data_IF_564865941071
#
_entry.id   IF_564865941071
#
_cell.length_a   1.000
_cell.length_b   1.000
_cell.length_c   1.000
_cell.angle_alpha   90.00
_cell.angle_beta   90.00
_cell.angle_gamma   90.00
#
_symmetry.space_group_name_H-M   'P 1'
#
loop_
_entity.id
_entity.type
_entity.pdbx_description
1 polymer ?
#
# COMPACT_ATOMS: atom_id res chain seq x y z
N UNK A 1 -24.99 -16.58 7.42
CA UNK A 1 -23.38 -16.66 7.84
C UNK A 1 -23.13 -15.99 9.34
N UNK A 2 -22.92 -16.65 10.07
CA UNK A 2 -22.44 -16.31 11.40
C UNK A 2 -21.35 -14.93 10.97
N UNK A 3 -21.17 -13.96 11.94
CA UNK A 3 -20.54 -12.90 11.88
C UNK A 3 -19.55 -13.09 12.67
N UNK A 4 -17.70 -13.34 12.22
CA UNK A 4 -16.59 -13.60 13.21
C UNK A 4 -16.81 -12.80 14.30
N UNK A 5 -17.66 -11.53 14.56
CA UNK A 5 -17.44 -11.05 15.61
C UNK A 5 -18.13 -11.86 16.88
N UNK A 6 -19.45 -12.55 16.30
CA UNK A 6 -19.70 -13.89 17.48
C UNK A 6 -18.77 -14.56 17.96
N UNK A 7 -18.09 -15.20 17.38
CA UNK A 7 -17.00 -16.28 17.78
C UNK A 7 -15.15 -15.28 18.80
N UNK A 8 -15.53 -13.90 18.21
CA UNK A 8 -14.18 -12.80 18.80
C UNK A 8 -14.93 -12.71 20.35
N UNK A 9 -14.40 -12.94 21.67
CA UNK A 9 -14.84 -12.68 22.36
C UNK A 9 -14.17 -11.41 22.91
N UNK A 10 -15.19 -10.70 24.12
CA UNK A 10 -14.80 -9.11 24.78
C UNK A 10 -13.89 -9.20 25.98
N UNK A 11 -12.56 -8.24 25.58
CA UNK A 11 -11.37 -8.03 26.64
C UNK A 11 -10.61 -8.62 26.05
N UNK A 12 -9.33 -8.20 26.07
CA UNK A 12 -8.08 -8.74 25.37
C UNK A 12 -7.67 -9.94 26.41
N UNK A 13 -7.90 -9.72 28.07
CA UNK A 13 -7.38 -11.68 28.62
C UNK A 13 -8.16 -12.90 28.05
N UNK A 14 -9.28 -12.30 26.55
CA UNK A 14 -10.64 -13.54 26.27
C UNK A 14 -9.47 -14.02 25.25
N UNK A 15 -8.52 -13.13 25.12
CA UNK A 15 -8.08 -13.13 22.98
C UNK A 15 -8.13 -14.46 22.81
N UNK A 16 -8.44 -14.66 21.55
CA UNK A 16 -8.54 -16.09 20.83
C UNK A 16 -7.70 -15.92 19.80
N UNK A 17 -6.54 -17.29 19.85
CA UNK A 17 -5.52 -17.60 18.74
C UNK A 17 -6.43 -17.56 17.24
N UNK A 18 -5.85 -17.42 16.09
CA UNK A 18 -5.95 -17.39 14.73
C UNK A 18 -6.33 -18.59 14.77
N UNK A 19 -5.98 -20.21 14.99
CA UNK A 19 -5.80 -21.62 14.85
C UNK A 19 -6.98 -22.16 15.22
N UNK A 20 -7.18 -21.36 16.63
CA UNK A 20 -8.82 -21.86 17.55
C UNK A 20 -10.09 -21.20 16.31
N UNK A 21 -9.87 -20.07 16.08
CA UNK A 21 -11.24 -18.95 14.95
C UNK A 21 -10.63 -20.34 13.84
N UNK A 22 -10.10 -20.61 13.16
CA UNK A 22 -9.90 -21.48 12.14
C UNK A 22 -10.55 -22.66 11.96
N UNK A 23 -10.25 -23.22 13.01
CA UNK A 23 -10.68 -24.65 13.88
C UNK A 23 -12.32 -24.76 13.80
N UNK A 24 -13.10 -23.61 14.39
CA UNK A 24 -14.30 -23.34 14.72
C UNK A 24 -14.93 -22.87 13.38
N UNK A 25 -14.47 -22.10 12.26
CA UNK A 25 -15.38 -22.14 10.84
C UNK A 25 -15.23 -22.69 10.15
N UNK A 26 -13.97 -23.90 10.19
CA UNK A 26 -13.28 -24.84 9.20
C UNK A 26 -12.99 -23.77 7.74
N UNK A 27 -12.70 -22.48 8.13
CA UNK A 27 -12.13 -21.44 7.09
C UNK A 27 -10.51 -21.54 7.15
N UNK A 28 -9.75 -21.28 5.28
CA UNK A 28 -8.14 -21.31 5.89
C UNK A 28 -7.92 -19.27 6.20
N UNK A 29 -6.78 -19.49 6.75
CA UNK A 29 -6.35 -18.66 7.16
C UNK A 29 -6.65 -16.97 6.22
N UNK A 30 -5.78 -17.18 4.53
CA UNK A 30 -6.38 -15.60 4.09
C UNK A 30 -7.57 -15.60 4.10
N UNK A 31 -8.92 -16.49 3.96
CA UNK A 31 -9.82 -15.82 4.17
C UNK A 31 -10.83 -15.57 5.54
N UNK A 32 -10.30 -16.05 6.87
CA UNK A 32 -10.17 -15.80 8.31
C UNK A 32 -9.77 -14.43 8.21
N UNK A 33 -8.90 -13.49 7.52
CA UNK A 33 -8.20 -12.30 7.50
C UNK A 33 -9.26 -11.27 6.82
N UNK A 34 -9.66 -11.63 5.82
CA UNK A 34 -10.96 -11.02 5.07
C UNK A 34 -12.01 -11.08 5.53
N UNK A 35 -12.16 -12.16 6.68
CA UNK A 35 -13.58 -12.06 7.47
C UNK A 35 -13.37 -10.97 8.48
N UNK A 36 -11.95 -10.83 9.72
CA UNK A 36 -12.16 -10.36 10.48
C UNK A 36 -12.12 -8.52 9.86
N UNK A 37 -11.20 -8.15 8.52
CA UNK A 37 -11.22 -7.21 7.70
C UNK A 37 -12.67 -6.22 7.49
N UNK A 38 -13.80 -7.29 7.36
CA UNK A 38 -15.19 -7.15 6.57
C UNK A 38 -16.11 -6.91 7.66
N UNK A 39 -15.43 -7.19 9.45
CA UNK A 39 -16.45 -7.30 10.56
C UNK A 39 -16.78 -5.78 10.56
N UNK A 40 -18.05 -5.65 10.94
CA UNK A 40 -18.83 -4.02 11.29
C UNK A 40 -18.01 -3.82 12.25
N UNK A 41 -17.41 -4.80 13.38
CA UNK A 41 -17.17 -4.54 14.51
C UNK A 41 -15.63 -4.65 15.12
N UNK A 42 -15.34 -3.66 16.12
CA UNK A 42 -13.38 -3.43 16.12
C UNK A 42 -13.58 -4.87 16.28
N UNK A 43 -12.29 -5.43 15.70
CA UNK A 43 -11.60 -6.32 16.24
C UNK A 43 -10.16 -5.96 16.26
N UNK A 44 -9.70 -6.26 17.62
CA UNK A 44 -7.84 -5.77 17.67
C UNK A 44 -7.06 -7.05 17.65
N UNK A 45 -5.90 -6.79 17.18
CA UNK A 45 -4.60 -8.27 17.93
C UNK A 45 -3.60 -7.23 17.60
N UNK A 46 -2.88 -7.41 18.96
CA UNK A 46 -1.88 -6.71 19.22
C UNK A 46 -0.40 -6.70 19.07
N UNK A 47 -0.11 -8.35 18.44
CA UNK A 47 0.83 -9.18 17.89
C UNK A 47 1.95 -9.34 19.14
N UNK A 48 0.60 -9.75 20.03
CA UNK A 48 1.71 -10.56 21.45
C UNK A 48 1.20 -12.08 21.75
N UNK A 49 0.90 -12.59 20.62
CA UNK A 49 0.57 -13.90 20.33
C UNK A 49 -0.84 -14.18 20.80
N UNK A 50 -1.48 -13.28 21.70
CA UNK A 50 -2.81 -13.93 22.18
C UNK A 50 -3.55 -13.81 21.51
N UNK A 51 -3.52 -13.37 20.07
CA UNK A 51 -4.92 -13.21 18.96
C UNK A 51 -5.87 -12.33 18.79
N UNK A 52 -7.04 -12.47 18.56
CA UNK A 52 -7.79 -11.11 18.34
C UNK A 52 -8.59 -11.23 19.52
N UNK A 53 -9.20 -9.95 19.42
CA UNK A 53 -10.36 -9.52 20.81
C UNK A 53 -10.78 -8.13 20.48
N UNK A 54 -12.26 -8.35 20.97
CA UNK A 54 -12.95 -7.24 21.07
C UNK A 54 -13.01 -6.26 22.26
N UNK A 55 -12.21 -5.00 22.53
CA UNK A 55 -12.30 -4.54 23.23
C UNK A 55 -13.15 -4.06 24.04
N UNK A 56 -13.11 -4.30 25.47
CA UNK A 56 -14.18 -4.07 26.54
C UNK A 56 -13.86 -2.10 26.58
N UNK A 57 -14.99 -1.78 27.71
CA UNK A 57 -15.33 -0.08 27.72
C UNK A 57 -13.99 0.45 28.37
N UNK A 58 -13.16 -0.91 29.36
CA UNK A 58 -12.49 0.37 29.91
C UNK A 58 -10.74 -0.04 29.18
N UNK A 59 -10.73 -0.72 28.22
CA UNK A 59 -9.51 -1.33 27.34
C UNK A 59 -9.30 0.06 26.34
N UNK A 60 -9.93 1.06 26.29
CA UNK A 60 -9.51 2.17 25.67
C UNK A 60 -7.62 2.48 25.19
N UNK A 61 -7.13 2.18 26.03
CA UNK A 61 -5.88 2.14 26.39
C UNK A 61 -4.90 0.99 24.84
N UNK A 62 -5.75 -0.25 24.77
CA UNK A 62 -5.72 -0.88 24.04
C UNK A 62 -5.70 -0.47 22.73
N UNK A 63 -7.17 -0.26 22.23
CA UNK A 63 -7.16 0.11 21.22
C UNK A 63 -6.72 1.26 20.48
N UNK A 64 -5.80 2.64 21.75
CA UNK A 64 -4.77 3.37 21.11
C UNK A 64 -3.31 2.92 20.65
N UNK A 65 -3.05 1.77 20.98
CA UNK A 65 -1.98 0.69 20.57
C UNK A 65 -2.31 -0.07 19.78
N UNK A 66 -3.07 -0.18 19.50
CA UNK A 66 -3.86 -0.92 18.18
C UNK A 66 -3.73 -0.30 16.91
N UNK A 67 -4.58 1.49 17.38
CA UNK A 67 -4.58 2.39 16.04
C UNK A 67 -3.00 2.54 15.71
N UNK A 68 -2.58 2.83 17.24
CA UNK A 68 -1.02 3.13 16.39
C UNK A 68 -0.31 2.40 15.68
N UNK A 69 -0.48 0.83 15.49
CA UNK A 69 -0.27 -0.40 14.67
C UNK A 69 -0.41 -0.10 13.43
N UNK A 70 -1.91 0.28 13.39
CA UNK A 70 -2.41 -0.09 12.12
C UNK A 70 -1.87 1.42 11.43
N UNK A 71 -2.04 2.48 11.96
CA UNK A 71 -1.53 3.70 11.15
C UNK A 71 0.20 3.47 10.62
N UNK A 72 0.84 3.38 11.58
CA UNK A 72 2.49 2.74 11.22
C UNK A 72 2.32 1.74 10.19
N UNK A 73 1.55 0.91 9.86
CA UNK A 73 1.58 -0.24 8.70
C UNK A 73 1.16 0.70 7.34
N UNK A 74 -0.04 1.73 7.55
CA UNK A 74 -0.45 2.36 6.81
C UNK A 74 0.49 3.46 5.91
N UNK A 75 1.57 4.00 6.73
CA UNK A 75 2.11 5.10 6.51
C UNK A 75 3.54 4.04 5.88
N UNK A 76 3.59 3.05 6.27
CA UNK A 76 4.89 2.19 5.52
C UNK A 76 4.67 2.06 4.21
N UNK A 77 2.90 1.05 4.14
CA UNK A 77 2.50 1.07 2.75
C UNK A 77 2.33 2.58 2.04
N UNK A 78 2.07 3.69 2.37
CA UNK A 78 2.49 4.93 1.57
C UNK A 78 3.42 5.06 0.92
N UNK A 79 4.25 4.87 2.08
CA UNK A 79 6.02 4.87 1.81
C UNK A 79 6.33 4.41 0.67
N UNK A 80 5.60 3.40 0.37
CA UNK A 80 6.56 2.17 -0.80
C UNK A 80 5.93 2.84 -2.54
N UNK A 81 4.32 2.89 -1.80
CA UNK A 81 4.05 3.68 -2.96
C UNK A 81 4.39 4.71 -3.38
N UNK A 82 4.80 5.44 -2.77
CA UNK A 82 5.10 6.93 -3.38
C UNK A 82 6.77 6.52 -4.15
N UNK A 83 7.03 5.38 -3.51
CA UNK A 83 8.86 5.40 -4.23
C UNK A 83 8.80 4.46 -5.85
N UNK A 84 7.08 3.48 -5.58
CA UNK A 84 6.90 3.18 -7.40
C UNK A 84 6.70 4.06 -8.08
N UNK A 85 5.87 5.39 -7.37
CA UNK A 85 5.56 6.64 -8.51
C UNK A 85 6.64 7.30 -8.54
N UNK A 86 7.64 7.37 -7.86
CA UNK A 86 8.80 8.14 -7.93
C UNK A 86 9.40 7.74 -9.45
N UNK A 87 9.44 6.42 -9.08
CA UNK A 87 10.37 5.10 -10.29
C UNK A 87 9.68 5.36 -11.37
N UNK A 88 8.74 5.15 -12.07
CA UNK A 88 7.34 5.32 -12.65
C UNK A 88 8.01 6.41 -13.18
N UNK A 89 7.64 8.19 -12.39
CA UNK A 89 7.84 9.12 -12.90
C UNK A 89 9.48 9.31 -13.50
N UNK A 90 10.12 8.58 -12.93
CA UNK A 90 11.75 9.36 -13.38
C UNK A 90 11.92 8.29 -14.54
N UNK A 91 11.67 6.97 -14.99
CA UNK A 91 11.29 6.69 -16.05
C UNK A 91 10.98 7.20 -17.60
N UNK A 92 9.71 7.99 -17.05
CA UNK A 92 9.46 8.52 -17.96
C UNK A 92 9.75 10.15 -18.54
N UNK A 93 10.55 11.09 -17.41
CA UNK A 93 11.26 11.59 -17.86
C UNK A 93 12.72 11.34 -18.83
N UNK A 94 13.05 10.06 -18.39
CA UNK A 94 14.26 9.30 -19.07
C UNK A 94 13.97 9.16 -20.09
N UNK A 95 12.85 8.64 -20.61
CA UNK A 95 11.89 8.77 -22.35
C UNK A 95 12.13 9.51 -22.80
N UNK A 96 11.29 10.66 -21.74
CA UNK A 96 11.20 11.70 -23.23
C UNK A 96 12.26 12.85 -23.45
N UNK A 97 13.50 12.66 -22.36
CA UNK A 97 14.67 12.98 -22.74
C UNK A 97 15.43 12.32 -23.95
N UNK A 98 15.31 11.15 -23.75
CA UNK A 98 15.81 10.38 -25.17
C UNK A 98 15.66 10.74 -26.16
N UNK A 99 14.14 11.38 -26.57
CA UNK A 99 13.14 11.65 -27.26
C UNK A 99 13.41 13.00 -27.92
N UNK A 100 13.66 13.84 -27.08
CA UNK A 100 13.79 15.33 -27.16
C UNK A 100 15.57 15.52 -27.88
N UNK A 101 16.47 14.76 -27.27
CA UNK A 101 17.46 14.50 -27.89
C UNK A 101 18.18 13.72 -29.06
N UNK A 102 17.28 13.18 -29.82
CA UNK A 102 17.10 12.61 -31.42
C UNK A 102 16.90 13.70 -32.04
N UNK A 103 18.06 13.83 -33.22
CA UNK A 103 18.24 14.61 -33.98
C UNK A 103 17.68 13.75 -35.00
N UNK A 104 17.22 14.76 -36.64
CA UNK A 104 16.79 13.78 -37.70
C UNK A 104 17.85 13.75 -38.24
N UNK A 105 18.51 12.43 -39.35
CA UNK A 105 19.67 12.44 -39.80
C UNK A 105 20.07 13.65 -40.71
N UNK A 106 18.79 13.86 -41.28
CA UNK A 106 18.66 15.37 -42.54
C UNK A 106 19.12 16.38 -41.46
N UNK A 107 18.95 16.47 -40.16
CA UNK A 107 19.37 17.87 -39.59
C UNK A 107 21.07 17.84 -38.91
N UNK A 108 20.94 16.08 -39.11
CA UNK A 108 22.79 15.91 -38.41
C UNK A 108 23.47 16.15 -40.09
N UNK A 109 23.09 15.58 -41.27
CA UNK A 109 23.85 15.74 -42.51
C UNK A 109 24.24 17.32 -42.75
N UNK A 110 23.29 18.64 -42.19
CA UNK A 110 23.38 19.58 -42.63
C UNK A 110 22.16 19.97 -43.70
N UNK A 111 20.81 20.32 -43.42
CA UNK A 111 19.90 20.67 -44.23
C UNK A 111 20.45 21.83 -45.26
N UNK A 112 20.77 21.44 -46.53
CA UNK A 112 21.40 22.02 -47.43
C UNK A 112 20.37 23.56 -47.67
N UNK A 113 20.04 24.37 -47.22
CA UNK A 113 19.48 25.79 -47.88
C UNK A 113 20.61 26.76 -47.84
N UNK A 114 21.18 26.79 -48.76
CA UNK A 114 22.39 27.74 -49.08
C UNK A 114 21.72 29.07 -49.26
N UNK A 115 21.87 29.77 -48.20
CA UNK A 115 21.64 31.30 -48.05
C UNK A 115 22.92 32.17 -47.67
N UNK A 116 23.97 32.36 -48.14
CA UNK A 116 24.75 33.11 -47.50
C UNK A 116 25.77 34.26 -48.74
N UNK A 117 25.58 35.46 -48.54
CA UNK A 117 26.49 36.07 -48.82
C UNK A 117 26.39 36.40 -50.75
N UNK A 118 25.36 37.44 -51.18
CA UNK A 118 25.58 38.35 -52.25
C UNK A 118 26.22 39.49 -51.80
N UNK A 119 28.23 39.60 -52.18
CA UNK A 119 28.80 40.79 -51.55
C UNK A 119 28.75 41.33 -53.19
N UNK A 120 28.07 42.59 -53.10
CA UNK A 120 28.10 43.66 -54.11
C UNK A 120 29.31 44.28 -54.32
N UNK A 121 30.31 44.58 -55.59
CA UNK A 121 30.52 45.44 -55.68
C UNK A 121 30.26 46.21 -56.95
#
# INVERSE_FOLDING_TARGET
>A
MKDISELVPVGYRNAIPREELMRRTGVGDRQMRELIKASPVLICNLQDDKGYFRPAEDEEHLVKMFRRQENKRSLSTGRTVRKCDDWIRDRRAEKSDLVKNQISLFEWLGGADGKHAERQR
#
